data_IF_365654698906
#
_entry.id   IF_365654698906
#
_cell.length_a   1.000
_cell.length_b   1.000
_cell.length_c   1.000
_cell.angle_alpha   90.00
_cell.angle_beta   90.00
_cell.angle_gamma   90.00
#
_symmetry.space_group_name_H-M   'P 1'
#
loop_
_entity.id
_entity.type
_entity.pdbx_description
1 polymer ?
#
# COMPACT_ATOMS: atom_id res chain seq x y z
N UNK A 1 -2.11 -10.72 -9.96
CA UNK A 1 -0.97 -10.66 -9.57
C UNK A 1 -0.02 -11.81 -10.13
N UNK A 2 -0.54 -12.88 -9.75
CA UNK A 2 0.53 -14.39 -9.83
C UNK A 2 0.49 -14.32 -11.67
N UNK A 3 -0.52 -14.56 -12.21
CA UNK A 3 -0.35 -14.70 -13.88
C UNK A 3 0.64 -13.59 -14.49
N UNK A 4 0.80 -12.36 -14.08
CA UNK A 4 1.66 -11.23 -14.67
C UNK A 4 2.86 -11.65 -14.14
N UNK A 5 3.25 -12.43 -13.02
CA UNK A 5 4.14 -12.88 -12.44
C UNK A 5 4.93 -14.21 -13.51
N UNK A 6 4.14 -14.63 -13.72
CA UNK A 6 4.62 -15.94 -14.43
C UNK A 6 4.85 -15.14 -15.76
N UNK A 7 3.92 -14.59 -16.22
CA UNK A 7 4.01 -14.06 -17.91
C UNK A 7 5.72 -13.91 -17.99
N UNK A 8 5.95 -12.38 -16.91
CA UNK A 8 7.32 -11.86 -16.76
C UNK A 8 8.51 -12.41 -16.46
N UNK A 9 8.08 -14.17 -15.79
CA UNK A 9 9.21 -14.94 -15.79
C UNK A 9 9.45 -15.73 -16.70
N UNK A 10 8.39 -16.26 -17.62
CA UNK A 10 8.21 -17.03 -18.42
C UNK A 10 9.71 -16.94 -19.70
N UNK A 11 10.12 -17.96 -19.55
CA UNK A 11 11.46 -18.37 -20.63
C UNK A 11 12.91 -17.60 -19.72
N UNK A 12 12.80 -17.32 -18.53
CA UNK A 12 13.91 -16.20 -18.02
C UNK A 12 14.93 -17.56 -17.52
N UNK A 13 16.45 -17.24 -18.23
CA UNK A 13 17.53 -18.03 -18.10
C UNK A 13 17.81 -18.15 -16.42
N UNK A 14 17.73 -17.14 -15.65
CA UNK A 14 18.00 -16.78 -14.35
C UNK A 14 16.58 -17.67 -13.35
N UNK A 15 15.34 -17.80 -14.02
CA UNK A 15 14.42 -18.68 -13.24
C UNK A 15 15.18 -20.05 -13.52
N UNK A 16 15.62 -20.87 -14.73
CA UNK A 16 15.63 -21.64 -15.24
C UNK A 16 17.41 -22.35 -14.40
N UNK A 17 18.02 -21.37 -14.37
CA UNK A 17 19.14 -21.86 -13.46
C UNK A 17 19.37 -22.21 -11.54
N UNK A 18 18.15 -21.75 -11.28
CA UNK A 18 17.70 -21.99 -9.69
C UNK A 18 16.80 -23.12 -9.53
N UNK A 19 16.84 -24.49 -10.52
CA UNK A 19 15.72 -25.35 -10.77
C UNK A 19 16.54 -26.36 -10.78
N UNK A 20 18.19 -26.62 -10.46
CA UNK A 20 18.87 -28.23 -10.48
C UNK A 20 19.32 -27.92 -9.46
N UNK A 21 20.11 -29.25 -9.07
CA UNK A 21 20.67 -30.00 -7.56
C UNK A 21 21.88 -28.88 -6.83
N UNK A 22 21.75 -27.87 -7.63
CA UNK A 22 23.83 -27.69 -7.25
C UNK A 22 22.94 -25.62 -6.71
N UNK A 23 21.56 -25.39 -6.86
CA UNK A 23 21.31 -24.70 -6.17
C UNK A 23 21.03 -24.78 -4.93
N UNK A 24 21.89 -24.47 -3.77
CA UNK A 24 21.55 -24.90 -1.95
C UNK A 24 20.81 -24.18 -1.52
N UNK A 25 19.70 -23.48 -2.22
CA UNK A 25 18.45 -22.79 -1.10
C UNK A 25 17.45 -23.72 -1.80
N UNK A 26 16.58 -23.55 -0.04
CA UNK A 26 15.60 -24.35 -0.05
C UNK A 26 14.50 -23.83 -0.97
N UNK A 27 14.52 -22.00 -0.53
CA UNK A 27 13.28 -21.50 -0.83
C UNK A 27 13.80 -19.96 -1.26
N UNK A 28 12.95 -19.12 -2.00
CA UNK A 28 13.58 -17.67 -1.47
C UNK A 28 12.72 -16.73 -0.77
N UNK A 29 13.18 -15.53 -0.31
CA UNK A 29 12.78 -14.92 0.83
C UNK A 29 11.09 -14.53 0.61
N UNK A 30 10.48 -14.19 1.60
CA UNK A 30 9.10 -14.15 1.25
C UNK A 30 8.72 -12.71 0.61
N UNK A 31 9.60 -11.79 0.22
CA UNK A 31 10.12 -10.86 -0.20
C UNK A 31 9.77 -10.86 -1.88
N UNK A 32 10.03 -11.87 -2.26
CA UNK A 32 10.16 -12.98 -3.74
C UNK A 32 8.94 -13.24 -3.88
N UNK A 33 8.65 -14.77 -2.81
CA UNK A 33 8.13 -15.63 -3.27
C UNK A 33 7.21 -15.08 -2.95
N UNK A 34 6.32 -14.71 -1.70
CA UNK A 34 5.08 -13.84 -1.43
C UNK A 34 4.89 -12.60 -2.14
N UNK A 35 5.24 -12.32 -3.66
CA UNK A 35 4.90 -10.98 -4.06
C UNK A 35 3.64 -11.76 -4.90
N UNK A 36 2.97 -12.57 -5.20
CA UNK A 36 1.54 -12.66 -5.77
C UNK A 36 0.90 -12.32 -4.60
N UNK A 37 0.90 -12.89 -3.47
CA UNK A 37 -0.11 -12.70 -2.10
C UNK A 37 0.14 -10.96 -2.05
N UNK A 38 1.17 -10.63 -1.49
CA UNK A 38 1.06 -9.06 -1.08
C UNK A 38 0.67 -8.46 -1.91
N UNK A 39 0.56 -8.16 -3.78
CA UNK A 39 0.78 -7.31 -4.34
C UNK A 39 -0.94 -7.93 -4.90
N UNK A 40 -0.76 -9.31 -4.96
CA UNK A 40 -2.73 -9.11 -5.28
C UNK A 40 -3.16 -8.52 -4.29
N UNK A 41 -3.21 -9.04 -2.71
CA UNK A 41 -4.12 -8.09 -1.69
C UNK A 41 -4.18 -6.72 -1.94
N UNK A 42 -3.07 -6.16 -2.35
CA UNK A 42 -3.11 -4.58 -2.52
C UNK A 42 -4.02 -4.05 -3.67
N UNK A 43 -4.23 -5.20 -4.75
CA UNK A 43 -5.00 -4.82 -6.25
C UNK A 43 -5.96 -5.14 -6.39
N UNK A 44 -6.57 -5.82 -5.17
CA UNK A 44 -7.55 -6.30 -5.10
C UNK A 44 -8.43 -4.90 -3.67
N UNK A 45 -7.75 -4.23 -2.99
CA UNK A 45 -8.19 -3.25 -2.02
C UNK A 45 -8.11 -2.28 -2.94
N UNK A 46 -7.43 -1.83 -3.81
CA UNK A 46 -7.30 -1.14 -4.81
C UNK A 46 -8.77 -0.84 -5.68
N UNK A 47 -9.07 -1.99 -6.10
CA UNK A 47 -10.53 -2.18 -6.89
C UNK A 47 -11.67 -2.08 -6.37
N UNK A 48 -11.39 -2.48 -4.85
CA UNK A 48 -12.56 -2.09 -3.48
C UNK A 48 -12.81 -1.07 -3.93
N UNK A 49 -11.49 0.02 -3.28
CA UNK A 49 -11.82 1.46 -3.03
C UNK A 49 -12.26 1.98 -4.35
N UNK A 50 -11.55 2.19 -5.44
CA UNK A 50 -12.55 2.64 -6.14
C UNK A 50 -14.08 2.34 -6.37
N UNK A 51 -13.96 1.32 -6.30
CA UNK A 51 -15.37 0.89 -6.52
C UNK A 51 -16.62 1.71 -5.53
N UNK A 52 -16.10 1.40 -4.17
CA UNK A 52 -16.40 2.67 -3.40
C UNK A 52 -16.63 4.13 -3.50
N UNK A 53 -15.44 4.88 -3.90
CA UNK A 53 -15.25 5.78 -4.31
C UNK A 53 -16.34 6.12 -5.91
N UNK A 54 -16.87 5.64 -6.63
CA UNK A 54 -17.36 5.60 -7.85
C UNK A 54 -19.00 5.64 -7.39
N UNK A 55 -18.86 4.73 -6.39
CA UNK A 55 -20.51 5.01 -5.64
C UNK A 55 -20.77 5.71 -5.05
N UNK A 56 -19.57 6.74 -4.32
CA UNK A 56 -19.91 7.97 -3.75
C UNK A 56 -19.60 8.79 -4.56
N UNK A 57 -19.24 9.08 -5.51
CA UNK A 57 -19.71 9.98 -6.73
C UNK A 57 -20.97 9.95 -7.74
N UNK A 58 -21.54 9.52 -7.43
CA UNK A 58 -22.84 8.77 -7.94
C UNK A 58 -24.32 9.38 -7.36
N UNK A 59 -23.43 9.47 -5.79
CA UNK A 59 -24.73 9.62 -4.81
C UNK A 59 -24.89 11.14 -4.59
N UNK A 60 -26.22 11.46 -4.01
CA UNK A 60 -26.52 12.68 -3.66
C UNK A 60 -25.83 13.02 -2.15
N UNK A 61 -24.71 13.24 -1.66
CA UNK A 61 -24.11 13.77 -1.15
C UNK A 61 -24.14 15.23 0.18
N UNK A 62 -25.05 15.80 0.01
CA UNK A 62 -25.36 16.91 0.87
C UNK A 62 -26.46 16.31 1.75
N UNK A 63 -26.67 17.66 2.96
CA UNK A 63 -28.06 17.70 3.81
C UNK A 63 -28.12 19.07 4.13
N UNK A 64 -30.00 19.67 3.38
CA UNK A 64 -30.63 18.71 3.25
C UNK A 64 -30.64 18.45 1.58
N UNK A 65 -31.09 17.18 1.29
CA UNK A 65 -31.21 16.75 -0.18
C UNK A 65 -32.70 17.31 -0.68
N UNK A 66 -33.13 17.89 -2.19
CA UNK A 66 -34.18 17.63 -2.89
C UNK A 66 -34.94 16.74 -3.34
N UNK A 67 -35.19 15.66 -3.31
CA UNK A 67 -35.74 14.68 -4.28
C UNK A 67 -36.75 15.10 -5.33
N UNK A 68 -36.46 13.90 -6.24
CA UNK A 68 -37.18 14.00 -7.56
C UNK A 68 -38.69 14.81 -7.47
N UNK A 69 -39.21 14.37 -6.49
CA UNK A 69 -40.82 14.84 -6.32
C UNK A 69 -41.04 16.09 -5.82
N UNK A 70 -39.48 16.90 -5.39
CA UNK A 70 -39.26 18.36 -4.94
C UNK A 70 -39.41 18.14 -3.46
N UNK A 71 -39.56 17.02 -2.35
CA UNK A 71 -39.84 17.15 -1.48
C UNK A 71 -38.09 17.64 -0.50
N UNK A 72 -37.74 18.06 0.78
CA UNK A 72 -36.69 18.47 0.73
C UNK A 72 -36.96 17.48 2.61
N UNK A 73 -35.42 16.84 2.35
CA UNK A 73 -35.33 15.65 3.17
C UNK A 73 -34.20 15.69 3.99
N UNK A 74 -34.07 15.43 5.45
CA UNK A 74 -32.40 15.68 6.47
C UNK A 74 -32.23 14.29 5.94
N UNK A 75 -30.93 13.80 5.91
CA UNK A 75 -30.45 12.60 5.63
C UNK A 75 -28.71 12.90 6.56
N UNK A 76 -28.22 11.57 6.46
CA UNK A 76 -26.70 11.81 6.60
C UNK A 76 -25.98 11.36 5.30
N UNK A 77 -25.96 11.64 4.37
CA UNK A 77 -24.77 11.15 3.35
C UNK A 77 -23.78 11.95 2.86
N UNK A 78 -24.03 13.41 3.57
CA UNK A 78 -22.36 13.96 4.10
C UNK A 78 -21.18 13.26 4.73
N UNK A 79 -21.62 11.92 5.84
CA UNK A 79 -21.26 11.56 6.72
C UNK A 79 -19.64 11.27 6.16
N UNK A 80 -18.98 10.72 4.75
CA UNK A 80 -18.19 10.09 4.42
C UNK A 80 -17.58 9.05 4.79
N UNK A 81 -18.17 8.12 5.90
CA UNK A 81 -17.45 6.76 6.04
C UNK A 81 -17.19 6.00 5.16
N UNK A 82 -18.03 5.75 4.03
CA UNK A 82 -17.94 4.98 3.05
C UNK A 82 -16.00 4.86 2.31
N UNK A 83 -15.98 6.28 1.89
CA UNK A 83 -14.43 6.66 1.40
C UNK A 83 -13.70 6.75 2.34
N UNK A 84 -13.97 7.10 3.85
CA UNK A 84 -12.96 7.09 4.72
C UNK A 84 -12.22 5.81 5.08
N UNK A 85 -13.22 4.88 5.02
CA UNK A 85 -12.69 3.20 5.18
C UNK A 85 -12.02 2.85 4.50
N UNK A 86 -12.39 2.89 2.97
CA UNK A 86 -12.00 2.28 2.26
C UNK A 86 -10.52 2.80 1.94
N UNK A 87 -10.08 4.03 2.17
CA UNK A 87 -9.14 4.98 1.91
C UNK A 87 -7.67 4.78 2.87
N UNK A 88 -8.13 4.12 4.63
CA UNK A 88 -7.67 3.37 5.25
C UNK A 88 -7.26 2.11 5.19
N UNK A 89 -7.94 1.66 4.53
CA UNK A 89 -7.85 -0.13 4.29
C UNK A 89 -6.39 0.08 3.02
N UNK A 90 -7.00 1.06 1.98
CA UNK A 90 -6.11 1.17 1.21
C UNK A 90 -4.56 1.54 1.28
N UNK A 91 -4.37 2.73 2.57
CA UNK A 91 -2.72 2.90 3.30
C UNK A 91 -2.31 1.61 3.88
N UNK A 92 -3.03 1.16 4.34
CA UNK A 92 -2.47 -0.26 4.91
C UNK A 92 -1.96 -1.61 3.89
N UNK A 93 -2.55 -1.62 2.75
CA UNK A 93 -1.68 -2.28 1.57
C UNK A 93 -0.83 -1.82 1.55
N UNK A 94 -0.78 -0.37 0.72
CA UNK A 94 0.40 0.49 -0.17
C UNK A 94 1.23 0.44 0.93
N UNK A 95 1.54 0.45 2.43
CA UNK A 95 2.19 0.67 3.19
C UNK A 95 3.07 -1.12 3.42
N UNK A 96 2.24 -1.84 3.00
CA UNK A 96 2.77 -3.46 3.13
C UNK A 96 3.88 -3.76 1.84
N UNK A 97 2.66 -3.30 0.37
CA UNK A 97 3.49 -3.29 -0.62
C UNK A 97 5.65 -2.22 -0.44
N UNK A 98 5.28 -1.12 0.32
CA UNK A 98 6.40 -0.50 0.21
C UNK A 98 7.54 -1.17 0.90
N UNK A 99 6.72 -1.83 2.57
CA UNK A 99 8.10 -2.63 2.90
C UNK A 99 8.08 -3.55 2.11
N UNK A 100 7.80 -4.32 1.34
CA UNK A 100 8.30 -5.33 0.98
C UNK A 100 9.34 -5.09 -0.60
N UNK A 101 9.17 -3.59 -0.45
CA UNK A 101 10.14 -2.85 -1.87
C UNK A 101 11.18 -2.32 -1.18
N UNK A 102 11.31 -2.50 0.20
CA UNK A 102 12.50 -1.79 0.72
C UNK A 102 13.65 -3.17 1.20
N UNK A 103 12.80 -4.44 1.47
CA UNK A 103 13.30 -5.60 2.14
C UNK A 103 13.52 -6.41 0.90
N UNK A 104 13.55 -6.02 -0.33
CA UNK A 104 13.89 -6.66 -1.87
C UNK A 104 15.30 -5.79 -1.86
N UNK A 105 15.35 -4.31 -1.40
CA UNK A 105 16.28 -3.49 -1.93
C UNK A 105 17.86 -4.14 -0.74
N UNK A 106 17.03 -4.19 0.65
CA UNK A 106 18.09 -4.40 1.39
C UNK A 106 18.53 -5.35 1.11
N UNK A 107 18.22 -6.50 0.86
CA UNK A 107 18.13 -8.28 -0.07
C UNK A 107 19.51 -8.22 -0.87
N UNK A 108 18.99 -7.23 -1.83
CA UNK A 108 20.58 -7.08 -2.89
C UNK A 108 21.96 -6.05 -2.63
N UNK A 109 21.72 -5.50 -1.11
CA UNK A 109 22.63 -4.47 -0.88
C UNK A 109 23.66 -5.43 -0.10
N UNK A 110 23.24 -6.49 0.22
CA UNK A 110 23.95 -7.38 1.45
C UNK A 110 24.65 -8.68 0.72
N UNK A 111 26.13 -8.90 0.45
CA UNK A 111 26.61 -10.13 -0.28
C UNK A 111 26.06 -11.24 -0.48
N UNK A 112 25.89 -11.50 1.21
CA UNK A 112 25.38 -12.91 2.14
C UNK A 112 24.06 -13.35 1.64
N UNK A 113 23.09 -12.54 1.14
CA UNK A 113 21.78 -12.62 1.05
C UNK A 113 21.71 -12.37 -1.07
N UNK A 114 22.39 -11.84 -1.10
CA UNK A 114 22.00 -11.56 -3.10
C UNK A 114 23.02 -12.48 -3.61
N UNK A 115 23.74 -13.49 -3.41
CA UNK A 115 24.40 -14.40 -3.94
C UNK A 115 25.24 -14.33 -4.68
N UNK A 116 26.42 -13.14 -4.46
CA UNK A 116 26.98 -12.49 -4.71
C UNK A 116 27.41 -11.11 -5.10
N UNK A 117 26.11 -10.62 -5.25
CA UNK A 117 26.13 -9.54 -5.51
C UNK A 117 27.29 -8.36 -4.93
N UNK A 118 28.00 -7.29 -5.42
CA UNK A 118 28.97 -6.26 -4.17
C UNK A 118 28.25 -5.90 -3.33
N UNK A 119 28.92 -5.73 -2.39
CA UNK A 119 28.27 -4.37 -1.48
C UNK A 119 27.79 -3.41 -1.28
N UNK A 120 26.71 -3.26 -1.47
CA UNK A 120 25.60 -1.59 -1.38
C UNK A 120 25.51 -1.91 -3.23
N UNK A 121 25.98 -2.84 -3.87
CA UNK A 121 25.73 -2.47 -5.64
C UNK A 121 27.18 -1.26 -5.37
N UNK A 122 27.86 -1.35 -5.13
CA UNK A 122 29.46 -0.27 -5.37
C UNK A 122 30.33 -1.06 -6.21
N UNK A 123 30.83 -0.28 -7.25
CA UNK A 123 31.73 -0.55 -7.93
C UNK A 123 32.90 -0.69 -7.47
N UNK A 124 33.22 0.37 -6.34
CA UNK A 124 33.89 0.08 -5.18
C UNK A 124 33.77 0.03 -4.05
N UNK A 125 33.04 -1.18 -3.45
CA UNK A 125 32.67 -0.55 -1.79
C UNK A 125 34.05 -0.53 -0.89
N UNK A 126 33.30 0.71 -0.33
CA UNK A 126 34.36 0.94 0.89
C UNK A 126 35.14 2.67 0.24
N UNK A 127 35.22 2.82 -1.03
CA UNK A 127 35.34 3.77 -1.88
C UNK A 127 34.55 4.98 -2.19
N UNK A 128 33.06 3.87 -2.89
CA UNK A 128 31.81 4.95 -2.67
C UNK A 128 30.84 4.04 -2.02
N UNK A 129 29.72 3.97 -2.08
CA UNK A 129 28.80 4.16 -0.51
C UNK A 129 27.65 2.99 -1.80
N UNK A 130 27.76 3.21 -3.27
CA UNK A 130 26.77 2.70 -3.93
C UNK A 130 25.39 2.77 -3.80
N UNK A 131 23.95 1.87 -3.54
CA UNK A 131 23.07 2.15 -2.68
C UNK A 131 22.73 2.03 -1.77
N UNK A 132 23.45 2.55 -1.08
CA UNK A 132 23.23 2.86 0.56
C UNK A 132 22.03 3.68 1.04
N UNK A 133 22.88 4.95 0.68
CA UNK A 133 21.77 6.08 1.21
C UNK A 133 20.05 5.72 0.28
N UNK A 134 20.18 5.05 -0.84
CA UNK A 134 18.66 5.10 -1.00
C UNK A 134 17.66 4.32 -0.30
N UNK A 135 19.03 2.76 0.09
CA UNK A 135 18.30 2.04 1.28
C UNK A 135 17.83 2.96 2.80
N UNK A 136 18.92 3.78 2.81
CA UNK A 136 18.41 4.42 4.05
C UNK A 136 17.12 5.07 3.77
N UNK A 137 16.98 5.79 2.56
CA UNK A 137 16.16 6.83 2.49
C UNK A 137 14.37 5.50 2.22
N UNK A 138 14.47 4.45 1.63
CA UNK A 138 13.29 3.73 1.63
C UNK A 138 12.90 3.39 3.05
N UNK A 139 14.08 3.13 4.15
CA UNK A 139 13.80 2.72 5.13
C UNK A 139 12.65 3.72 6.19
N UNK A 140 13.46 4.64 6.17
CA UNK A 140 12.96 6.36 6.63
C UNK A 140 11.38 6.26 5.79
N UNK A 141 11.27 6.31 4.87
CA UNK A 141 10.08 6.39 3.81
C UNK A 141 8.56 5.02 4.71
N UNK A 142 9.30 4.00 4.24
CA UNK A 142 8.45 3.12 5.17
C UNK A 142 8.14 3.41 6.62
N UNK A 143 9.00 3.63 7.34
CA UNK A 143 8.82 4.21 8.50
C UNK A 143 7.58 5.26 9.16
N UNK A 144 7.50 6.25 8.33
CA UNK A 144 6.64 7.30 8.28
C UNK A 144 5.27 6.63 7.67
N UNK A 145 5.36 5.96 6.27
CA UNK A 145 4.24 5.33 6.19
C UNK A 145 3.49 3.84 6.68
N UNK A 146 4.11 3.83 7.57
CA UNK A 146 3.57 2.67 8.47
C UNK A 146 2.77 3.37 9.67
N UNK A 147 3.53 4.89 10.27
CA UNK A 147 2.37 5.83 10.96
C UNK A 147 1.55 6.03 10.40
N UNK A 148 1.37 6.42 8.60
CA UNK A 148 0.18 7.27 8.15
C UNK A 148 -0.88 5.83 7.58
N UNK A 149 -0.23 4.65 8.07
CA UNK A 149 -1.78 3.60 7.79
C UNK A 149 -2.18 3.52 9.10
N UNK A 150 -2.17 4.06 10.21
CA UNK A 150 -2.74 4.34 11.34
C UNK A 150 -4.29 4.59 11.03
N UNK A 151 -5.74 3.94 11.06
CA UNK A 151 -7.17 4.32 10.64
C UNK A 151 -7.33 5.90 11.61
N UNK A 152 -7.44 6.43 10.24
CA UNK A 152 -8.15 8.49 10.97
C UNK A 152 -9.96 7.82 11.20
N UNK A 153 -10.52 6.96 10.18
CA UNK A 153 -11.63 6.52 10.38
C UNK A 153 -12.30 5.91 11.56
N UNK A 154 -11.56 5.43 12.22
CA UNK A 154 -11.67 5.15 13.95
C UNK A 154 -12.14 6.08 14.52
N UNK A 155 -11.76 7.43 14.02
CA UNK A 155 -11.12 8.66 15.20
C UNK A 155 -12.75 9.70 14.87
N UNK A 156 -13.38 10.09 15.95
CA UNK A 156 -14.16 10.69 15.83
C UNK A 156 -14.29 11.79 17.44
N UNK A 157 -14.63 13.19 16.82
CA UNK A 157 -14.92 14.07 17.99
C UNK A 157 -16.40 14.92 17.89
N UNK A 158 -17.32 14.50 18.81
CA UNK A 158 -18.55 15.30 18.61
C UNK A 158 -18.50 17.02 18.52
N UNK A 159 -19.32 17.44 18.11
CA UNK A 159 -19.84 18.83 17.47
C UNK A 159 -20.83 19.33 17.84
N UNK A 160 -20.93 20.36 17.08
CA UNK A 160 -22.07 21.81 17.26
C UNK A 160 -22.82 20.82 18.87
N UNK A 161 -22.37 21.46 19.91
CA UNK A 161 -22.62 21.20 20.89
C UNK A 161 -23.45 19.88 21.56
N UNK A 162 -22.85 18.52 21.01
CA UNK A 162 -22.85 17.22 20.77
C UNK A 162 -24.59 16.99 19.66
N UNK A 163 -24.69 17.81 18.76
CA UNK A 163 -26.10 17.37 17.80
C UNK A 163 -25.38 16.61 16.81
N UNK A 164 -24.17 16.61 16.42
CA UNK A 164 -23.31 15.55 15.64
C UNK A 164 -22.08 14.99 16.72
N UNK A 165 -22.74 13.96 17.02
CA UNK A 165 -22.30 13.42 17.95
C UNK A 165 -21.02 11.88 17.66
N UNK A 166 -20.88 12.07 16.61
CA UNK A 166 -20.14 10.91 15.86
C UNK A 166 -19.86 11.45 14.76
N UNK A 167 -19.15 12.66 14.22
CA UNK A 167 -18.49 13.16 13.35
C UNK A 167 -16.96 12.08 12.69
N UNK A 168 -17.29 12.19 11.35
CA UNK A 168 -15.71 11.50 10.60
C UNK A 168 -15.06 12.18 10.72
N UNK A 169 -13.35 11.71 11.18
CA UNK A 169 -12.52 12.24 10.49
C UNK A 169 -11.71 11.84 9.54
N UNK A 170 -12.61 11.05 8.36
CA UNK A 170 -12.10 10.81 6.92
C UNK A 170 -11.63 11.28 5.97
N UNK A 171 -11.56 12.89 6.09
CA UNK A 171 -10.76 13.52 5.70
C UNK A 171 -9.14 13.59 5.80
N UNK A 172 -8.70 13.02 6.60
CA UNK A 172 -7.78 12.73 7.15
C UNK A 172 -6.86 11.51 6.41
N UNK A 173 -8.01 10.50 6.14
CA UNK A 173 -7.33 9.10 5.19
C UNK A 173 -6.86 9.64 3.92
N UNK A 174 -7.54 10.34 3.26
CA UNK A 174 -7.18 10.79 2.14
C UNK A 174 -6.22 11.58 1.85
N UNK A 175 -5.93 12.58 3.21
CA UNK A 175 -4.79 13.36 3.11
C UNK A 175 -3.63 12.59 3.63
N UNK A 176 -3.76 11.35 4.45
CA UNK A 176 -2.83 10.55 4.61
C UNK A 176 -2.11 9.61 3.44
N UNK A 177 -2.98 9.26 2.60
CA UNK A 177 -2.62 8.39 1.25
C UNK A 177 -2.10 9.11 0.00
N UNK A 178 -2.11 10.06 0.42
CA UNK A 178 -1.86 11.38 -0.98
C UNK A 178 -0.04 11.15 -0.71
N UNK A 179 0.59 11.36 0.62
CA UNK A 179 1.95 11.20 1.05
C UNK A 179 2.42 10.48 0.75
#
# INVERSE_FOLDING_TARGET
SAAHLRALLAGSPMVASHRGPEDGRVQDAYSLRCSPQVHGAARDTLGHAAMIAERELASVIDNPIITLDGRIESNGNFHGAPVAAVLDFLAISVADVASVSERRTDRALDPARSHGLPPFLAADAGLDSGLMIAQYTAAGIVSELKRLAAPASVDSIPSSAMQEDHVSMGWAAGRKLRR
#
